data_IF_266168375738
#
_entry.id   IF_266168375738
#
_cell.length_a   1.000
_cell.length_b   1.000
_cell.length_c   1.000
_cell.angle_alpha   90.00
_cell.angle_beta   90.00
_cell.angle_gamma   90.00
#
_symmetry.space_group_name_H-M   'P 1'
#
loop_
_entity.id
_entity.type
_entity.pdbx_description
1 polymer ?
#
# COMPACT_ATOMS: atom_id res chain seq x y z
N UNK A 1 -0.87 -28.58 -12.07
CA UNK A 1 -2.69 -27.98 -12.50
C UNK A 1 -2.66 -26.18 -12.25
N UNK A 2 -1.66 -25.81 -11.12
CA UNK A 2 -1.70 -24.56 -10.78
C UNK A 2 -1.23 -23.28 -11.56
N UNK A 3 0.18 -23.76 -12.19
CA UNK A 3 0.33 -23.14 -13.33
C UNK A 3 -0.56 -22.93 -14.55
N UNK A 4 -1.70 -23.75 -14.62
CA UNK A 4 -2.96 -23.81 -15.73
C UNK A 4 -4.05 -22.90 -15.28
N UNK A 5 -3.86 -23.00 -14.08
CA UNK A 5 -5.39 -22.12 -13.34
C UNK A 5 -4.70 -20.52 -13.36
N UNK A 6 -3.62 -20.20 -13.39
CA UNK A 6 -3.12 -19.17 -13.52
C UNK A 6 -2.77 -18.65 -14.60
N UNK A 7 -2.57 -19.59 -15.76
CA UNK A 7 -2.17 -18.94 -17.03
C UNK A 7 -3.90 -18.65 -17.34
N UNK A 8 -4.76 -19.63 -17.12
CA UNK A 8 -6.39 -18.83 -17.00
C UNK A 8 -6.64 -17.88 -16.83
N UNK A 9 -5.96 -17.44 -15.12
CA UNK A 9 -6.46 -16.10 -15.28
C UNK A 9 -6.52 -15.21 -15.17
N UNK A 10 -4.98 -14.77 -15.97
CA UNK A 10 -4.73 -13.59 -16.61
C UNK A 10 -4.84 -13.60 -18.09
N UNK A 11 -4.96 -14.26 -18.43
CA UNK A 11 -5.65 -14.53 -19.77
C UNK A 11 -7.24 -14.06 -19.88
N UNK A 12 -7.46 -14.50 -18.71
CA UNK A 12 -9.01 -14.03 -18.50
C UNK A 12 -9.25 -12.05 -18.13
N UNK A 13 -7.74 -11.68 -17.86
CA UNK A 13 -7.25 -10.23 -17.70
C UNK A 13 -7.34 -10.29 -16.68
N UNK A 14 -6.89 -11.32 -15.22
CA UNK A 14 -6.34 -10.71 -14.16
C UNK A 14 -5.74 -9.99 -13.78
N UNK A 15 -5.23 -8.97 -13.35
CA UNK A 15 -4.00 -7.76 -13.09
C UNK A 15 -2.97 -8.42 -12.30
N UNK A 16 -1.73 -8.51 -12.81
CA UNK A 16 -0.66 -8.50 -12.26
C UNK A 16 0.07 -7.98 -11.30
N UNK A 17 0.04 -7.92 -10.18
CA UNK A 17 0.94 -6.99 -9.27
C UNK A 17 1.86 -7.97 -8.66
N UNK A 18 3.15 -7.77 -8.55
CA UNK A 18 4.33 -8.53 -7.74
C UNK A 18 4.31 -7.43 -6.74
N UNK A 19 4.25 -7.95 -5.21
CA UNK A 19 4.84 -7.22 -3.84
C UNK A 19 5.55 -8.16 -3.47
N UNK A 20 6.78 -7.58 -2.57
CA UNK A 20 7.31 -7.85 -1.60
C UNK A 20 6.65 -7.79 -0.30
N UNK A 21 6.95 -8.48 0.72
CA UNK A 21 6.67 -8.15 2.02
C UNK A 21 7.44 -8.26 2.69
N UNK A 22 8.00 -7.22 3.26
CA UNK A 22 9.04 -6.64 4.61
C UNK A 22 8.80 -7.52 5.80
N UNK A 23 9.56 -8.10 5.93
CA UNK A 23 9.66 -8.77 7.49
C UNK A 23 10.87 -8.91 8.31
N UNK A 24 10.97 -8.77 9.56
CA UNK A 24 11.55 -8.42 10.61
C UNK A 24 12.29 -9.87 11.46
N UNK A 25 13.50 -9.93 11.44
CA UNK A 25 14.02 -10.88 12.37
C UNK A 25 14.04 -10.03 14.25
N UNK A 26 13.65 -11.02 15.06
CA UNK A 26 13.76 -9.70 16.26
C UNK A 26 14.18 -10.66 17.20
N UNK A 27 14.89 -9.95 18.23
CA UNK A 27 15.74 -10.73 19.14
C UNK A 27 13.96 -11.42 20.41
N UNK A 28 14.75 -11.95 21.58
CA UNK A 28 13.69 -12.25 22.51
C UNK A 28 12.63 -10.77 23.27
N UNK A 29 13.04 -10.03 23.24
CA UNK A 29 12.52 -8.64 23.34
C UNK A 29 12.03 -8.07 22.17
N UNK A 30 11.75 -8.61 21.44
CA UNK A 30 11.00 -7.99 20.11
C UNK A 30 11.67 -6.93 19.25
N UNK A 31 13.16 -6.50 19.84
CA UNK A 31 14.29 -5.66 18.91
C UNK A 31 14.21 -6.34 17.58
N UNK A 32 14.41 -5.24 16.68
CA UNK A 32 14.76 -6.03 15.50
C UNK A 32 16.08 -6.05 14.80
N UNK A 33 16.77 -7.03 14.19
CA UNK A 33 17.91 -7.49 13.86
C UNK A 33 18.89 -7.32 12.81
N UNK A 34 17.38 -7.51 11.77
CA UNK A 34 17.81 -7.88 9.88
C UNK A 34 16.51 -8.00 9.54
N UNK A 35 16.52 -7.13 8.59
CA UNK A 35 14.74 -6.87 8.04
C UNK A 35 15.45 -7.32 6.64
N UNK A 36 14.47 -7.96 5.60
CA UNK A 36 14.39 -8.79 4.51
C UNK A 36 13.18 -8.98 3.66
N UNK A 37 13.19 -9.23 2.72
CA UNK A 37 12.01 -9.56 1.88
C UNK A 37 11.85 -10.88 1.94
N UNK A 38 10.52 -11.32 1.82
CA UNK A 38 9.51 -12.64 1.67
C UNK A 38 9.13 -12.77 0.17
N UNK A 39 9.48 -13.27 -0.59
CA UNK A 39 8.88 -13.22 -1.97
C UNK A 39 8.21 -14.90 -2.05
N UNK A 40 6.74 -14.25 -2.73
CA UNK A 40 6.16 -15.70 -2.86
C UNK A 40 6.91 -16.81 -4.25
N UNK A 41 6.99 -17.83 -4.06
CA UNK A 41 7.56 -18.84 -4.56
C UNK A 41 6.03 -20.03 -4.87
N UNK A 42 7.18 -21.49 -6.17
CA UNK A 42 5.65 -22.06 -6.35
C UNK A 42 4.48 -22.21 -5.66
N UNK A 43 5.54 -22.78 -4.51
CA UNK A 43 4.70 -23.52 -3.49
C UNK A 43 3.43 -22.68 -3.09
N UNK A 44 3.36 -21.06 -3.08
CA UNK A 44 2.52 -20.24 -2.35
C UNK A 44 1.77 -20.28 -3.29
N UNK A 45 2.12 -20.23 -4.95
CA UNK A 45 1.75 -19.38 -5.90
C UNK A 45 0.36 -20.90 -6.16
N UNK A 46 0.89 -22.08 -5.82
CA UNK A 46 0.30 -23.56 -5.96
C UNK A 46 -1.15 -23.24 -4.84
N UNK A 47 -0.68 -23.02 -3.62
CA UNK A 47 -1.95 -23.03 -2.58
C UNK A 47 -2.92 -22.02 -2.80
N UNK A 48 -2.16 -20.30 -3.33
CA UNK A 48 -2.86 -19.38 -3.64
C UNK A 48 -4.09 -19.62 -4.98
N UNK A 49 -4.04 -20.61 -5.95
CA UNK A 49 -4.56 -20.92 -7.15
C UNK A 49 -5.95 -21.42 -6.65
N UNK A 50 -5.57 -22.70 -5.81
CA UNK A 50 -6.25 -23.60 -4.93
C UNK A 50 -7.45 -23.31 -4.29
N UNK A 51 -7.05 -21.85 -3.24
CA UNK A 51 -7.60 -20.79 -2.59
C UNK A 51 -8.24 -20.15 -3.26
N UNK A 52 -8.04 -19.61 -4.66
CA UNK A 52 -8.86 -18.76 -5.51
C UNK A 52 -10.18 -19.49 -6.36
N UNK A 53 -9.83 -20.86 -6.84
CA UNK A 53 -10.54 -22.03 -7.07
C UNK A 53 -11.69 -21.99 -6.21
N UNK A 54 -11.36 -22.50 -5.15
CA UNK A 54 -12.35 -22.88 -3.82
C UNK A 54 -13.15 -21.66 -3.77
N UNK A 55 -12.61 -20.39 -3.38
CA UNK A 55 -13.65 -18.85 -3.20
C UNK A 55 -14.40 -18.96 -4.50
N UNK A 56 -14.06 -18.87 -5.45
CA UNK A 56 -14.86 -18.67 -6.99
C UNK A 56 -15.96 -20.01 -6.89
N UNK A 57 -15.46 -21.02 -6.70
CA UNK A 57 -16.41 -22.11 -7.18
C UNK A 57 -17.72 -22.09 -5.70
N UNK A 58 -17.35 -21.37 -4.50
CA UNK A 58 -18.61 -21.31 -3.44
C UNK A 58 -19.10 -20.43 -4.22
N UNK A 59 -18.49 -19.37 -4.53
CA UNK A 59 -19.26 -17.95 -5.16
C UNK A 59 -20.33 -18.30 -5.60
N UNK A 60 -20.07 -18.88 -6.87
CA UNK A 60 -20.58 -19.29 -8.23
C UNK A 60 -21.80 -20.42 -7.92
N UNK A 61 -21.44 -21.35 -7.18
CA UNK A 61 -22.76 -22.61 -6.81
C UNK A 61 -24.00 -21.89 -6.07
N UNK A 62 -23.58 -20.58 -5.42
CA UNK A 62 -24.59 -19.88 -4.39
C UNK A 62 -25.46 -18.70 -5.24
N UNK A 63 -24.98 -17.95 -5.67
CA UNK A 63 -24.46 -16.66 -6.91
C UNK A 63 -25.35 -17.23 -8.01
N UNK A 64 -24.59 -17.85 -9.28
CA UNK A 64 -25.37 -18.05 -9.96
C UNK A 64 -26.73 -18.70 -10.40
N UNK A 65 -27.76 -18.14 -10.66
CA UNK A 65 -28.73 -18.81 -10.47
C UNK A 65 -29.42 -19.38 -11.79
N UNK A 66 -30.19 -20.40 -11.54
CA UNK A 66 -31.29 -21.05 -13.00
C UNK A 66 -32.46 -19.64 -13.40
N UNK A 67 -32.35 -19.85 -14.40
CA UNK A 67 -33.59 -18.33 -15.27
C UNK A 67 -34.68 -18.53 -14.30
N UNK A 68 -35.24 -17.58 -13.71
CA UNK A 68 -36.25 -17.48 -12.63
C UNK A 68 -36.06 -17.54 -11.55
N UNK A 69 -35.01 -18.00 -10.62
CA UNK A 69 -34.94 -17.62 -9.69
C UNK A 69 -33.85 -16.70 -9.09
N UNK A 70 -34.31 -16.08 -8.07
CA UNK A 70 -33.51 -15.40 -6.84
C UNK A 70 -32.17 -15.79 -6.43
N UNK A 71 -31.03 -15.20 -6.22
CA UNK A 71 -29.87 -15.58 -6.05
C UNK A 71 -30.13 -15.68 -4.46
N UNK A 72 -29.59 -16.67 -3.51
CA UNK A 72 -29.86 -16.58 -1.90
C UNK A 72 -28.36 -15.44 -1.80
N UNK A 73 -28.87 -14.88 -0.59
CA UNK A 73 -27.96 -13.79 0.35
C UNK A 73 -26.89 -14.64 0.36
N UNK A 74 -26.01 -14.00 0.23
CA UNK A 74 -24.02 -14.40 -0.08
C UNK A 74 -23.34 -13.35 0.06
N UNK A 75 -21.84 -13.34 1.19
CA UNK A 75 -20.50 -12.15 1.15
C UNK A 75 -20.79 -11.78 -0.11
N UNK A 76 -20.15 -11.07 -0.66
CA UNK A 76 -19.09 -11.43 -1.91
C UNK A 76 -18.02 -10.47 -1.37
N UNK A 77 -16.71 -10.39 -2.15
CA UNK A 77 -15.34 -9.81 -2.06
C UNK A 77 -15.36 -9.50 -3.45
N UNK A 78 -15.99 -7.81 -3.43
CA UNK A 78 -16.15 -7.12 -5.19
C UNK A 78 -14.93 -6.20 -4.67
N UNK A 79 -14.34 -6.19 -5.93
CA UNK A 79 -13.54 -5.12 -6.41
C UNK A 79 -13.71 -4.13 -8.01
N UNK A 80 -14.17 -3.11 -7.41
CA UNK A 80 -14.87 -2.25 -8.42
C UNK A 80 -13.71 -1.87 -9.93
N UNK A 81 -13.86 -1.66 -11.00
CA UNK A 81 -13.06 -0.94 -11.55
C UNK A 81 -12.12 -0.05 -11.01
N UNK A 82 -11.17 0.55 -11.85
CA UNK A 82 -10.05 1.34 -11.57
C UNK A 82 -10.91 3.05 -11.26
N UNK A 83 -10.65 4.11 -10.37
CA UNK A 83 -11.39 5.24 -10.65
C UNK A 83 -11.15 5.84 -11.54
N UNK A 84 -12.36 6.20 -12.50
CA UNK A 84 -12.05 6.92 -13.86
C UNK A 84 -11.23 7.84 -14.07
N UNK A 85 -11.13 9.11 -12.99
CA UNK A 85 -10.11 9.85 -13.08
C UNK A 85 -8.68 9.37 -12.95
N UNK A 86 -8.41 8.94 -11.52
CA UNK A 86 -7.01 8.26 -11.02
C UNK A 86 -6.52 7.76 -12.63
N UNK A 87 -7.71 6.75 -13.32
CA UNK A 87 -6.70 6.33 -14.32
C UNK A 87 -6.04 6.47 -15.64
N UNK A 88 -7.51 7.90 -15.69
CA UNK A 88 -6.66 8.70 -16.57
C UNK A 88 -5.63 9.85 -16.67
N UNK A 89 -5.62 10.10 -15.17
CA UNK A 89 -3.87 10.55 -14.73
C UNK A 89 -2.84 9.58 -14.58
N UNK A 90 -2.81 8.20 -14.58
CA UNK A 90 -1.98 7.27 -15.05
C UNK A 90 -1.64 7.38 -16.40
N UNK A 91 -2.57 7.25 -17.46
CA UNK A 91 -2.36 7.26 -18.70
C UNK A 91 -1.67 8.21 -19.26
N UNK A 92 -2.18 9.88 -18.50
CA UNK A 92 -1.17 10.70 -19.27
C UNK A 92 -0.26 10.86 -18.67
N UNK A 93 0.07 10.13 -17.42
CA UNK A 93 1.17 10.34 -16.50
C UNK A 93 2.57 9.36 -17.47
N UNK A 94 1.67 8.04 -17.54
CA UNK A 94 2.65 7.19 -18.65
C UNK A 94 3.31 7.35 -19.86
N UNK A 95 2.02 8.46 -20.71
CA UNK A 95 2.71 8.85 -22.22
C UNK A 95 3.36 9.85 -21.87
N UNK A 96 3.91 10.37 -21.31
CA UNK A 96 5.03 11.47 -20.84
C UNK A 96 6.51 10.51 -21.23
N UNK A 97 6.56 9.19 -21.06
CA UNK A 97 7.27 8.42 -20.78
C UNK A 97 7.58 7.32 -22.13
N UNK A 98 6.43 7.77 -22.80
CA UNK A 98 5.80 7.11 -24.22
C UNK A 98 5.66 5.85 -24.30
N UNK A 99 4.99 5.61 -22.72
CA UNK A 99 4.02 4.17 -22.91
C UNK A 99 2.12 4.96 -23.50
N UNK A 100 1.59 4.16 -24.27
CA UNK A 100 -0.19 4.20 -24.42
C UNK A 100 -0.77 3.63 -23.69
N UNK A 101 -1.48 4.01 -22.87
CA UNK A 101 -2.32 3.36 -21.91
C UNK A 101 -3.87 3.22 -22.60
N UNK A 102 -4.38 2.35 -23.20
CA UNK A 102 -5.08 2.25 -23.50
C UNK A 102 -6.68 2.68 -22.59
N UNK A 103 -7.30 3.31 -23.26
CA UNK A 103 -8.83 3.73 -22.46
C UNK A 103 -9.83 2.76 -23.07
N UNK A 104 -10.62 1.92 -22.29
CA UNK A 104 -11.59 0.82 -22.60
C UNK A 104 -12.65 1.03 -22.02
N UNK A 105 -13.96 0.43 -22.49
CA UNK A 105 -15.51 0.50 -21.64
C UNK A 105 -15.51 -0.58 -21.37
N UNK A 106 -14.49 -2.11 -21.09
CA UNK A 106 -14.93 -3.03 -20.67
C UNK A 106 -13.87 -3.71 -19.71
N UNK A 107 -14.55 -4.01 -18.56
CA UNK A 107 -13.77 -4.46 -17.82
C UNK A 107 -12.04 -5.11 -17.98
N UNK A 108 -12.72 -6.50 -18.89
CA UNK A 108 -11.60 -7.33 -18.71
C UNK A 108 -10.30 -7.01 -19.88
N UNK A 109 -10.79 -5.49 -21.27
CA UNK A 109 -9.94 -4.72 -22.00
C UNK A 109 -8.56 -3.86 -20.76
N UNK A 110 -9.47 -2.68 -19.81
CA UNK A 110 -8.79 -2.19 -19.01
C UNK A 110 -7.76 -3.24 -18.31
N UNK A 111 -8.14 -4.18 -17.48
CA UNK A 111 -7.65 -5.19 -16.97
C UNK A 111 -5.95 -5.58 -18.02
N UNK A 112 -6.45 -6.11 -18.61
CA UNK A 112 -5.34 -6.32 -19.87
C UNK A 112 -4.40 -5.13 -20.59
N UNK A 113 -5.36 -3.96 -20.76
CA UNK A 113 -4.14 -2.35 -21.13
C UNK A 113 -3.28 -2.49 -19.86
N UNK A 114 -3.25 -2.71 -18.59
CA UNK A 114 -2.80 -2.60 -17.68
C UNK A 114 -1.80 -3.12 -17.31
N UNK A 115 -1.83 -4.69 -17.37
CA UNK A 115 -1.01 -5.70 -17.57
C UNK A 115 -0.01 -5.93 -18.82
N UNK A 116 -0.17 -5.24 -20.16
CA UNK A 116 0.69 -4.60 -20.96
C UNK A 116 1.86 -3.63 -20.36
N UNK A 117 1.24 -2.61 -19.92
CA UNK A 117 1.64 -1.67 -19.34
C UNK A 117 2.95 -2.13 -18.70
N UNK A 118 2.50 -2.92 -17.26
CA UNK A 118 3.48 -3.29 -16.57
C UNK A 118 4.05 -4.14 -17.49
N UNK A 119 3.96 -4.73 -18.03
CA UNK A 119 4.85 -5.84 -18.75
C UNK A 119 5.95 -5.10 -19.36
N UNK A 120 5.00 -3.85 -20.03
CA UNK A 120 6.64 -2.93 -21.12
C UNK A 120 7.15 -1.83 -20.22
N UNK A 121 6.86 -2.06 -18.83
CA UNK A 121 7.76 -0.87 -17.74
C UNK A 121 8.12 -1.86 -17.03
N UNK A 122 8.33 -3.00 -16.67
CA UNK A 122 9.63 -3.92 -16.04
C UNK A 122 11.09 -4.11 -16.53
N UNK A 123 11.63 -3.83 -15.43
CA UNK A 123 13.03 -3.49 -15.64
C UNK A 123 13.39 -2.11 -16.39
N UNK A 124 12.19 -1.08 -16.01
CA UNK A 124 12.84 0.04 -16.61
C UNK A 124 12.93 1.12 -15.20
N UNK A 125 13.64 2.79 -15.48
CA UNK A 125 13.30 3.11 -14.26
C UNK A 125 12.16 3.94 -13.69
N UNK A 126 11.23 3.91 -14.32
CA UNK A 126 9.85 4.19 -14.52
C UNK A 126 8.75 3.53 -13.61
N UNK A 127 9.30 2.02 -13.65
CA UNK A 127 8.72 0.77 -12.93
C UNK A 127 8.07 1.30 -11.69
N UNK A 128 8.76 1.31 -10.46
CA UNK A 128 7.93 1.10 -9.55
C UNK A 128 7.31 2.53 -9.71
N UNK A 129 7.33 3.74 -9.78
CA UNK A 129 6.29 4.76 -10.30
C UNK A 129 5.20 4.63 -10.74
N UNK A 130 5.34 3.78 -11.78
CA UNK A 130 4.09 3.72 -12.99
C UNK A 130 3.14 2.72 -11.94
N UNK A 131 3.57 1.66 -11.25
CA UNK A 131 2.96 0.60 -10.46
C UNK A 131 2.34 1.41 -9.39
N UNK A 132 2.72 2.06 -8.79
CA UNK A 132 2.81 2.96 -7.82
C UNK A 132 1.45 3.63 -7.95
N UNK A 133 1.84 4.54 -9.15
CA UNK A 133 0.21 5.28 -9.82
C UNK A 133 -0.55 4.05 -10.40
N UNK A 134 -0.38 3.18 -10.73
CA UNK A 134 -1.79 1.75 -11.26
C UNK A 134 -2.34 1.88 -10.27
N UNK A 135 -1.71 1.31 -8.87
CA UNK A 135 -2.38 0.70 -7.82
C UNK A 135 -3.01 1.82 -6.95
N UNK A 136 -2.67 3.21 -7.16
CA UNK A 136 -3.13 4.39 -6.21
C UNK A 136 -4.31 4.36 -7.05
N UNK A 137 -4.51 4.05 -8.59
CA UNK A 137 -6.00 4.26 -9.16
C UNK A 137 -6.76 2.85 -8.98
N UNK A 138 -6.64 1.89 -8.67
CA UNK A 138 -7.37 0.95 -8.28
C UNK A 138 -8.71 1.31 -6.66
N UNK A 139 -9.56 0.76 -6.90
CA UNK A 139 -10.71 0.72 -6.01
C UNK A 139 -10.24 -0.70 -4.77
N UNK A 140 -10.65 0.14 -3.66
CA UNK A 140 -10.41 -1.04 -2.54
C UNK A 140 -11.60 -2.15 -2.78
N UNK A 141 -11.06 -3.11 -2.52
CA UNK A 141 -12.18 -4.56 -2.32
C UNK A 141 -12.83 -4.62 -1.15
N UNK A 142 -13.64 -4.72 -1.02
CA UNK A 142 -14.96 -4.76 0.08
C UNK A 142 -15.87 -5.90 0.18
N UNK A 143 -16.47 -6.24 1.26
CA UNK A 143 -17.65 -7.34 1.17
C UNK A 143 -18.91 -6.56 1.40
N UNK A 144 -19.42 -7.30 0.87
CA UNK A 144 -21.27 -6.95 0.38
C UNK A 144 -22.32 -7.86 0.01
N UNK A 145 -23.30 -7.92 0.07
CA UNK A 145 -23.84 -8.98 -0.75
C UNK A 145 -24.55 -8.36 -1.98
N UNK A 146 -24.01 -7.38 -2.68
CA UNK A 146 -24.33 -6.97 -4.13
C UNK A 146 -23.00 -7.64 -4.63
N UNK A 147 -23.19 -8.29 -5.64
CA UNK A 147 -22.28 -8.63 -6.44
C UNK A 147 -21.81 -8.54 -7.30
N UNK A 148 -20.65 -7.30 -8.12
CA UNK A 148 -20.11 -6.61 -9.10
C UNK A 148 -19.25 -7.20 -9.38
N UNK A 149 -18.42 -8.15 -9.05
CA UNK A 149 -17.39 -8.81 -9.28
C UNK A 149 -16.27 -8.24 -8.67
N UNK A 150 -15.22 -8.80 -9.56
CA UNK A 150 -13.75 -8.76 -8.71
C UNK A 150 -12.94 -8.20 -9.93
N UNK A 151 -12.72 -6.90 -10.26
CA UNK A 151 -12.18 -6.54 -11.28
C UNK A 151 -10.77 -7.25 -11.37
N UNK A 152 -9.45 -7.10 -10.48
CA UNK A 152 -8.29 -7.70 -10.27
C UNK A 152 -7.96 -8.77 -9.94
N UNK A 153 -8.99 -9.38 -10.44
CA UNK A 153 -9.26 -11.04 -10.37
C UNK A 153 -10.02 -12.07 -11.85
N UNK A 154 -10.41 -10.84 -12.40
CA UNK A 154 -11.23 -11.28 -13.28
C UNK A 154 -12.39 -12.21 -13.29
N UNK A 155 -12.87 -11.99 -11.73
CA UNK A 155 -13.53 -12.78 -11.73
C UNK A 155 -15.35 -12.45 -11.46
N UNK A 156 -16.04 -12.66 -12.31
CA UNK A 156 -17.71 -12.53 -12.00
C UNK A 156 -18.72 -12.95 -10.41
N UNK A 157 -17.79 -13.77 -9.99
CA UNK A 157 -18.13 -14.09 -8.61
C UNK A 157 -16.90 -14.55 -7.94
N UNK A 158 -16.84 -14.07 -6.98
CA UNK A 158 -16.28 -14.37 -5.62
C UNK A 158 -16.47 -13.81 -4.31
N UNK A 159 -15.70 -14.88 -3.48
CA UNK A 159 -16.26 -14.59 -2.01
C UNK A 159 -14.75 -15.08 -1.39
N UNK A 160 -14.83 -14.74 0.15
CA UNK A 160 -13.87 -15.64 0.76
C UNK A 160 -14.08 -16.90 1.55
N UNK A 161 -13.93 -17.84 1.33
CA UNK A 161 -14.48 -18.93 1.80
C UNK A 161 -13.39 -19.75 2.92
N UNK A 162 -11.96 -19.55 2.24
CA UNK A 162 -10.78 -20.46 2.75
C UNK A 162 -10.00 -20.15 4.03
N UNK A 163 -10.48 -19.41 4.54
CA UNK A 163 -9.60 -18.92 5.84
C UNK A 163 -10.71 -18.66 6.96
N UNK A 164 -11.40 -19.19 7.87
CA UNK A 164 -12.89 -19.16 8.42
C UNK A 164 -12.26 -18.76 9.97
N UNK A 165 -10.71 -19.39 10.10
CA UNK A 165 -10.28 -19.05 11.44
C UNK A 165 -9.73 -17.31 11.80
N UNK A 166 -9.61 -16.66 10.80
CA UNK A 166 -9.28 -15.42 10.78
C UNK A 166 -9.54 -14.65 10.40
N UNK A 167 -10.90 -14.69 9.35
CA UNK A 167 -11.76 -13.94 8.55
C UNK A 167 -13.10 -14.34 9.16
N UNK A 168 -13.88 -13.31 9.96
CA UNK A 168 -15.44 -13.99 9.61
C UNK A 168 -15.95 -13.61 8.85
N UNK A 169 -15.84 -12.88 7.96
CA UNK A 169 -16.94 -13.32 6.28
C UNK A 169 -17.00 -14.64 5.64
N UNK A 170 -15.59 -15.31 6.00
CA UNK A 170 -15.58 -16.47 5.59
C UNK A 170 -16.29 -17.53 6.69
N UNK A 171 -16.28 -17.32 7.81
CA UNK A 171 -17.41 -17.85 8.63
C UNK A 171 -18.80 -18.11 8.27
N UNK A 172 -19.59 -16.48 8.12
CA UNK A 172 -20.62 -16.10 7.38
C UNK A 172 -20.55 -17.14 6.05
N UNK A 173 -20.09 -17.13 5.25
CA UNK A 173 -20.34 -18.46 3.63
C UNK A 173 -20.39 -19.63 4.18
N UNK A 174 -19.43 -20.45 5.37
CA UNK A 174 -19.99 -21.17 5.66
C UNK A 174 -20.77 -21.61 6.73
N UNK A 175 -21.31 -20.76 7.35
CA UNK A 175 -22.72 -21.06 7.97
C UNK A 175 -24.01 -20.81 6.76
N UNK A 176 -23.81 -20.50 5.62
CA UNK A 176 -24.50 -20.00 4.61
C UNK A 176 -25.16 -20.91 3.71
N UNK A 177 -23.61 -21.36 3.67
CA UNK A 177 -23.50 -22.97 2.38
C UNK A 177 -24.02 -23.93 3.69
N UNK A 178 -23.97 -24.15 5.01
CA UNK A 178 -24.59 -25.45 5.44
C UNK A 178 -26.14 -24.71 5.33
N UNK A 179 -26.76 -23.97 5.58
CA UNK A 179 -28.03 -23.78 5.65
C UNK A 179 -28.79 -23.81 4.74
N UNK A 180 -28.03 -23.32 3.70
CA UNK A 180 -28.41 -23.83 2.21
C UNK A 180 -28.35 -25.11 1.59
N UNK A 181 -27.51 -25.88 1.99
CA UNK A 181 -27.56 -27.06 1.76
C UNK A 181 -28.87 -27.75 2.11
N UNK A 182 -28.99 -27.91 3.65
CA UNK A 182 -30.27 -28.07 4.14
C UNK A 182 -32.08 -27.88 3.96
N UNK A 183 -31.97 -27.14 2.79
CA UNK A 183 -33.05 -26.70 2.19
C UNK A 183 -33.42 -25.36 2.63
N UNK A 184 -32.72 -24.27 3.72
CA UNK A 184 -33.05 -23.22 4.26
C UNK A 184 -33.33 -22.22 3.42
N UNK A 185 -34.20 -21.39 3.87
CA UNK A 185 -34.46 -20.17 2.89
C UNK A 185 -33.60 -18.92 3.06
N UNK A 186 -33.01 -18.21 2.15
CA UNK A 186 -32.50 -17.46 2.08
C UNK A 186 -31.91 -16.54 2.80
N UNK A 187 -31.28 -16.13 3.44
CA UNK A 187 -30.85 -15.18 4.75
C UNK A 187 -31.31 -13.27 4.42
N UNK A 188 -31.87 -12.92 5.55
CA UNK A 188 -31.93 -11.48 5.77
C UNK A 188 -30.78 -11.03 4.72
N UNK A 189 -31.47 -10.06 4.12
CA UNK A 189 -30.17 -9.47 3.24
C UNK A 189 -29.03 -7.88 3.78
N UNK A 190 -30.03 -7.77 4.23
CA UNK A 190 -29.99 -6.63 5.09
C UNK A 190 -28.91 -6.57 6.43
N UNK A 191 -29.54 -7.40 6.96
CA UNK A 191 -28.71 -7.37 8.27
C UNK A 191 -27.18 -8.29 7.60
N UNK A 192 -27.35 -9.29 6.65
CA UNK A 192 -25.37 -9.36 6.36
C UNK A 192 -24.87 -8.12 5.08
N UNK A 193 -25.61 -7.41 5.11
CA UNK A 193 -25.28 -6.56 4.38
C UNK A 193 -24.77 -5.34 5.49
N UNK A 194 -24.85 -5.00 6.93
CA UNK A 194 -24.46 -4.75 7.85
C UNK A 194 -23.59 -5.35 8.20
N UNK A 195 -23.53 -6.49 8.53
CA UNK A 195 -21.89 -7.50 9.17
C UNK A 195 -21.14 -7.05 8.03
N UNK A 196 -21.08 -7.30 6.61
CA UNK A 196 -20.26 -6.99 5.12
C UNK A 196 -19.54 -5.54 5.44
N UNK A 197 -20.31 -4.72 5.75
CA UNK A 197 -19.56 -3.13 6.23
C UNK A 197 -18.93 -3.39 7.07
N UNK A 198 -19.69 -3.76 8.46
CA UNK A 198 -18.37 -3.74 9.65
C UNK A 198 -16.97 -4.77 9.25
N UNK A 199 -17.45 -5.91 9.08
CA UNK A 199 -16.21 -6.72 8.32
C UNK A 199 -14.89 -5.90 7.81
N UNK A 200 -15.41 -4.63 6.36
CA UNK A 200 -14.89 -4.04 6.22
C UNK A 200 -14.14 -3.01 6.41
N UNK A 201 -14.36 -2.43 7.39
CA UNK A 201 -14.46 -1.14 8.16
C UNK A 201 -13.12 -2.00 9.40
N UNK A 202 -13.39 -2.66 9.69
CA UNK A 202 -12.65 -4.12 10.49
C UNK A 202 -10.98 -4.39 9.91
N UNK A 203 -11.57 -4.88 8.68
CA UNK A 203 -10.27 -5.14 8.29
C UNK A 203 -9.17 -3.45 7.33
N UNK A 204 -9.86 -2.73 7.72
CA UNK A 204 -9.40 -1.41 7.40
C UNK A 204 -8.43 -0.84 8.13
N UNK A 205 -8.93 -1.06 9.79
CA UNK A 205 -8.31 -1.28 11.60
C UNK A 205 -7.31 -1.78 11.15
N UNK A 206 -7.39 -3.12 10.79
CA UNK A 206 -6.44 -4.19 10.65
C UNK A 206 -5.12 -3.94 10.19
N UNK A 207 -5.61 -3.32 8.77
CA UNK A 207 -4.40 -3.22 7.87
C UNK A 207 -3.59 -1.52 8.26
N UNK A 208 -4.22 -1.03 8.84
CA UNK A 208 -3.95 -0.06 9.24
C UNK A 208 -2.47 -0.14 10.70
N UNK A 209 -3.44 -1.19 11.28
CA UNK A 209 -2.91 -1.57 12.58
C UNK A 209 -1.38 -2.54 11.81
N UNK A 210 -1.16 -3.25 11.28
CA UNK A 210 0.00 -3.79 10.10
C UNK A 210 0.67 -2.88 10.02
N UNK A 211 0.06 -2.28 8.98
CA UNK A 211 1.38 -0.85 8.31
C UNK A 211 1.95 -0.26 9.46
N UNK A 212 1.38 0.23 10.67
CA UNK A 212 1.71 0.62 11.53
C UNK A 212 2.95 0.23 12.60
N UNK A 213 2.62 -0.98 12.75
CA UNK A 213 3.07 -1.94 13.22
C UNK A 213 4.84 -2.25 12.62
N UNK A 214 4.73 -2.46 11.21
CA UNK A 214 6.21 -2.60 10.43
C UNK A 214 6.73 -1.52 10.52
N UNK A 215 5.81 -0.09 10.09
CA UNK A 215 6.71 1.52 10.08
C UNK A 215 7.41 1.88 11.46
N UNK A 216 7.02 0.77 12.78
CA UNK A 216 7.50 1.40 14.06
C UNK A 216 8.71 0.47 14.11
N UNK A 217 8.69 -0.78 13.29
CA UNK A 217 9.79 -1.47 13.80
C UNK A 217 10.70 -1.31 12.70
N UNK A 218 10.30 -0.55 11.34
CA UNK A 218 11.52 0.36 10.48
C UNK A 218 11.86 1.48 11.14
N UNK A 219 11.14 2.23 11.43
CA UNK A 219 12.01 3.40 12.50
C UNK A 219 12.76 2.85 13.59
N UNK A 220 12.53 1.88 14.58
CA UNK A 220 13.00 0.97 15.30
C UNK A 220 14.92 0.59 14.99
N UNK A 221 14.46 0.10 14.20
CA UNK A 221 15.73 -0.60 12.74
C UNK A 221 16.40 0.64 12.68
N UNK A 222 16.49 1.53 12.02
CA UNK A 222 16.90 2.20 11.40
C UNK A 222 16.93 3.24 12.39
N UNK A 223 16.86 3.27 13.76
CA UNK A 223 17.47 4.37 14.62
C UNK A 223 18.68 4.10 15.29
N UNK A 224 19.06 2.93 14.94
CA UNK A 224 20.53 2.30 15.05
C UNK A 224 21.62 2.56 14.10
N UNK A 225 21.17 3.10 12.92
CA UNK A 225 21.58 3.31 11.84
C UNK A 225 21.66 5.13 11.19
N UNK A 226 21.58 5.81 12.60
CA UNK A 226 21.50 7.33 12.20
C UNK A 226 22.83 7.87 11.97
N UNK A 227 23.03 8.68 11.09
CA UNK A 227 24.47 8.96 10.43
C UNK A 227 24.69 8.38 9.26
N UNK A 228 24.39 7.33 8.83
CA UNK A 228 24.41 6.16 7.35
C UNK A 228 23.98 6.67 6.34
N UNK A 229 25.13 6.26 5.41
CA UNK A 229 24.51 6.74 3.95
C UNK A 229 23.72 5.71 3.56
N UNK A 230 22.83 5.63 2.24
CA UNK A 230 21.95 5.05 1.41
C UNK A 230 21.87 5.11 0.15
N UNK A 231 21.79 4.44 -0.85
CA UNK A 231 20.94 4.74 -1.74
C UNK A 231 19.85 4.71 -1.69
N UNK A 232 19.10 5.39 -2.40
CA UNK A 232 17.84 5.62 -2.09
C UNK A 232 16.76 6.19 -3.85
N UNK A 233 15.88 5.98 -3.93
CA UNK A 233 14.96 6.56 -4.80
C UNK A 233 13.84 7.41 -4.37
N UNK A 234 13.10 8.17 -4.81
CA UNK A 234 12.46 9.31 -4.82
C UNK A 234 10.87 8.08 -4.62
N UNK A 235 10.26 7.99 -3.62
CA UNK A 235 8.77 7.38 -3.62
C UNK A 235 8.00 8.37 -3.66
N UNK A 236 7.92 9.58 -3.07
CA UNK A 236 7.21 10.31 -2.92
C UNK A 236 7.32 11.57 -2.99
N UNK A 237 6.56 12.64 -3.59
CA UNK A 237 6.87 14.77 -3.45
C UNK A 237 5.42 14.87 -2.98
N UNK A 238 5.95 16.05 -2.23
CA UNK A 238 5.05 16.88 -1.28
C UNK A 238 5.40 18.49 -1.20
N UNK A 239 4.28 19.34 -0.87
CA UNK A 239 4.76 20.37 -0.96
C UNK A 239 5.39 20.71 -0.03
N UNK A 240 5.79 19.79 1.37
CA UNK A 240 6.66 20.14 2.27
C UNK A 240 7.69 19.06 2.41
N UNK A 241 8.20 18.55 1.11
CA UNK A 241 9.14 17.74 1.07
C UNK A 241 8.91 16.30 0.33
N UNK A 242 10.05 15.56 0.50
CA UNK A 242 10.30 14.43 -0.60
C UNK A 242 10.08 13.26 0.32
N UNK A 243 9.56 11.85 -0.06
CA UNK A 243 10.19 11.00 0.46
C UNK A 243 11.22 10.02 -0.17
N UNK A 244 11.80 9.39 0.59
CA UNK A 244 12.88 8.84 -0.41
C UNK A 244 12.65 7.29 0.24
N UNK A 245 12.67 6.04 -0.44
CA UNK A 245 12.70 5.21 -0.14
C UNK A 245 13.87 4.32 0.02
N UNK A 246 14.78 3.97 0.62
CA UNK A 246 16.28 3.39 0.59
C UNK A 246 15.79 1.89 -0.02
N UNK A 247 17.19 1.69 -1.45
CA UNK A 247 16.82 0.68 -1.84
C UNK A 247 17.18 -1.20 -1.14
N UNK A 248 18.16 -0.59 -0.16
CA UNK A 248 18.87 -1.88 0.09
C UNK A 248 17.42 -2.53 1.05
N UNK A 249 16.81 -1.54 1.92
CA UNK A 249 15.74 -2.03 3.10
C UNK A 249 14.04 -1.12 2.53
N UNK A 250 13.90 -0.93 1.66
CA UNK A 250 12.70 -0.10 1.83
C UNK A 250 12.02 0.83 2.68
N UNK A 251 12.88 1.00 3.67
CA UNK A 251 12.41 2.35 4.54
C UNK A 251 12.50 3.89 4.30
N UNK A 252 11.30 4.00 4.46
CA UNK A 252 10.64 5.36 4.01
C UNK A 252 11.00 6.28 4.93
N UNK A 253 11.39 7.24 4.11
CA UNK A 253 11.60 8.57 5.26
C UNK A 253 11.43 9.85 4.63
N UNK A 254 11.24 10.54 5.37
CA UNK A 254 11.18 12.09 4.62
C UNK A 254 12.76 13.35 4.39
N UNK A 255 12.66 14.04 3.75
CA UNK A 255 13.28 14.93 2.99
C UNK A 255 12.67 16.68 3.23
N UNK A 256 12.75 17.20 4.57
CA UNK A 256 12.31 18.16 4.26
C UNK A 256 12.47 19.38 3.51
N UNK A 257 11.60 19.89 3.01
CA UNK A 257 11.36 21.20 1.72
C UNK A 257 12.67 22.04 2.22
N UNK A 258 13.06 22.55 3.50
CA UNK A 258 13.94 23.44 4.21
C UNK A 258 15.20 22.65 4.60
N UNK A 259 15.52 21.39 4.17
CA UNK A 259 16.70 21.18 4.34
C UNK A 259 17.27 20.77 2.87
N UNK A 260 16.72 20.90 1.49
CA UNK A 260 17.03 21.41 0.34
C UNK A 260 17.55 22.54 0.21
N UNK A 261 19.26 22.72 0.36
CA UNK A 261 19.56 23.93 0.91
C UNK A 261 20.28 24.87 -0.86
N UNK A 262 19.96 23.62 -1.82
CA UNK A 262 20.80 23.74 -3.10
C UNK A 262 19.89 24.67 -3.81
N UNK A 263 18.10 25.31 -3.36
CA UNK A 263 17.64 25.79 -4.48
C UNK A 263 16.31 26.36 -3.70
N UNK A 264 15.38 27.22 -4.34
CA UNK A 264 13.96 27.09 -3.70
C UNK A 264 13.57 26.07 -4.42
N UNK A 265 12.20 25.34 -4.22
CA UNK A 265 11.88 24.96 -5.10
C UNK A 265 10.31 25.09 -4.95
N UNK A 266 9.00 24.66 -6.35
CA UNK A 266 7.53 24.83 -6.20
C UNK A 266 7.74 23.50 -6.54
N UNK A 267 6.35 23.12 -5.84
CA UNK A 267 5.77 21.76 -6.24
C UNK A 267 4.76 21.84 -6.98
N UNK A 268 5.30 21.13 -8.34
CA UNK A 268 4.09 20.92 -9.05
C UNK A 268 3.22 19.44 -9.00
N UNK A 269 2.30 19.67 -8.82
CA UNK A 269 1.01 18.77 -8.14
C UNK A 269 0.73 17.74 -9.46
N UNK A 270 0.77 18.40 -10.47
CA UNK A 270 0.24 17.98 -12.01
C UNK A 270 1.35 16.57 -12.70
N UNK A 271 2.33 17.30 -12.18
CA UNK A 271 3.77 16.22 -12.41
C UNK A 271 4.40 15.27 -11.59
N UNK A 272 3.72 15.96 -10.48
CA UNK A 272 4.57 15.24 -9.13
C UNK A 272 5.94 14.67 -8.65
N UNK A 273 6.54 16.64 -9.13
CA UNK A 273 7.89 16.81 -9.08
C UNK A 273 7.81 18.56 -8.16
N UNK A 274 9.51 18.42 -7.92
CA UNK A 274 9.84 20.03 -7.71
C UNK A 274 10.30 20.18 -8.67
N UNK A 275 10.56 21.46 -8.68
CA UNK A 275 11.32 22.49 -10.08
C UNK A 275 11.81 23.85 -9.38
N UNK A 276 13.27 23.59 -9.03
CA UNK A 276 14.04 24.56 -8.75
C UNK A 276 13.88 25.98 -9.34
N UNK A 277 13.74 27.18 -8.98
CA UNK A 277 13.50 28.37 -9.54
C UNK A 277 14.81 29.01 -9.79
N UNK A 278 16.05 28.59 -9.12
CA UNK A 278 17.20 29.18 -10.04
C UNK A 278 18.06 28.07 -10.57
N UNK A 279 18.40 27.12 -10.41
CA UNK A 279 19.24 26.11 -11.28
C UNK A 279 18.18 25.22 -11.76
N UNK A 280 17.07 25.44 -12.31
CA UNK A 280 16.17 24.38 -12.70
C UNK A 280 16.25 23.07 -12.37
N UNK A 281 16.66 22.75 -11.08
CA UNK A 281 16.88 20.92 -11.08
C UNK A 281 15.60 20.81 -10.55
N UNK A 282 14.92 19.52 -11.26
CA UNK A 282 13.92 18.60 -10.76
C UNK A 282 14.46 17.26 -10.14
N UNK A 283 13.45 17.60 -9.39
CA UNK A 283 13.15 16.23 -8.31
C UNK A 283 11.80 15.56 -8.87
N UNK A 284 12.00 14.40 -9.42
CA UNK A 284 11.02 13.39 -9.67
C UNK A 284 10.72 11.98 -9.17
N UNK A 285 9.61 11.84 -9.07
CA UNK A 285 9.13 10.23 -9.01
C UNK A 285 10.09 9.37 -9.15
N UNK A 286 10.55 8.57 -8.54
CA UNK A 286 11.81 7.43 -9.12
C UNK A 286 13.14 7.84 -9.50
N UNK A 287 13.73 8.81 -9.08
CA UNK A 287 14.83 9.72 -9.39
C UNK A 287 15.71 8.90 -8.16
N UNK A 288 17.39 8.35 -8.59
CA UNK A 288 18.32 7.85 -7.41
C UNK A 288 18.32 9.32 -6.99
N UNK A 289 18.56 8.99 -5.08
CA UNK A 289 19.17 9.97 -4.53
C UNK A 289 19.52 9.07 -3.56
N UNK A 290 21.33 9.79 -2.98
CA UNK A 290 21.71 9.53 -2.04
C UNK A 290 21.42 10.12 -0.56
N UNK A 291 21.18 9.52 0.20
CA UNK A 291 20.30 10.29 1.22
C UNK A 291 21.22 9.40 2.97
N UNK A 292 20.73 10.12 3.47
CA UNK A 292 21.84 10.30 4.47
C UNK A 292 20.32 10.30 6.16
N UNK A 293 20.82 9.06 7.06
CA UNK A 293 19.42 8.86 8.05
C UNK A 293 19.78 10.16 8.97
N UNK A 294 19.21 11.00 9.02
CA UNK A 294 19.18 12.00 10.05
C UNK A 294 18.66 11.99 11.54
N UNK A 295 17.44 11.11 11.67
CA UNK A 295 16.64 11.40 12.52
C UNK A 295 15.60 10.02 12.56
N UNK A 296 15.62 9.21 13.92
CA UNK A 296 14.57 8.38 13.59
C UNK A 296 14.04 8.64 15.21
N UNK A 297 12.35 8.96 15.07
CA UNK A 297 11.16 9.33 16.06
C UNK A 297 10.54 8.05 15.86
N UNK A 298 10.43 7.22 16.89
CA UNK A 298 9.25 6.13 17.19
C UNK A 298 8.18 6.60 17.99
N UNK A 299 8.33 7.79 18.45
CA UNK A 299 6.74 8.38 18.59
C UNK A 299 5.73 8.32 17.74
N UNK A 300 6.17 9.17 16.79
CA UNK A 300 5.91 9.63 15.50
C UNK A 300 5.89 8.39 14.58
N UNK A 301 6.93 7.93 14.48
CA UNK A 301 6.87 6.71 13.45
C UNK A 301 7.46 7.18 12.32
N UNK A 302 8.36 8.07 12.72
CA UNK A 302 8.77 8.72 11.36
C UNK A 302 10.36 8.67 11.18
N UNK A 303 10.99 8.84 9.97
CA UNK A 303 12.27 9.08 9.41
C UNK A 303 12.65 10.46 9.08
N UNK A 304 13.91 10.58 9.44
CA UNK A 304 14.26 11.72 9.23
C UNK A 304 15.52 11.61 8.06
N UNK A 305 15.53 11.98 6.99
CA UNK A 305 16.51 11.98 5.90
C UNK A 305 17.23 13.59 5.66
N UNK A 306 18.70 13.30 5.05
CA UNK A 306 18.42 14.23 4.59
C UNK A 306 20.05 14.30 3.10
N UNK A 307 19.88 14.60 2.58
CA UNK A 307 20.77 14.92 1.20
C UNK A 307 21.76 14.18 1.21
N UNK A 308 22.53 13.76 0.72
CA UNK A 308 24.08 13.36 0.86
C UNK A 308 25.09 13.91 -0.07
N UNK A 309 25.40 15.20 0.27
CA UNK A 309 26.04 16.24 -0.43
C UNK A 309 27.04 16.26 0.23
N UNK A 310 27.50 15.66 1.18
CA UNK A 310 28.75 15.13 2.02
C UNK A 310 29.09 16.04 2.93
N UNK A 311 28.18 17.01 3.42
CA UNK A 311 28.16 17.70 4.46
C UNK A 311 27.90 16.90 5.93
N UNK A 312 28.74 16.93 7.04
CA UNK A 312 28.14 16.97 8.45
C UNK A 312 26.81 16.97 8.55
N UNK A 313 25.54 16.43 8.54
CA UNK A 313 24.60 16.21 9.81
C UNK A 313 24.56 17.49 10.48
N UNK A 314 23.63 18.49 10.52
CA UNK A 314 23.40 19.78 11.82
C UNK A 314 22.85 18.79 12.40
N UNK A 315 23.37 18.59 13.83
CA UNK A 315 22.53 17.39 14.60
C UNK A 315 21.92 18.62 15.39
N UNK A 316 20.38 18.62 15.09
CA UNK A 316 19.35 19.62 16.40
C UNK A 316 20.24 19.50 17.84
N UNK A 317 20.58 20.54 18.04
CA UNK A 317 20.98 21.21 19.09
C UNK A 317 20.33 21.16 20.15
N UNK A 318 19.65 20.26 21.30
CA UNK A 318 19.09 19.82 22.37
C UNK A 318 18.75 20.79 22.84
N UNK A 319 17.45 21.18 23.46
CA UNK A 319 17.28 22.64 23.52
C UNK A 319 18.09 22.60 25.23
N UNK A 320 18.70 23.15 25.64
CA UNK A 320 19.38 23.93 26.46
C UNK A 320 18.87 23.68 27.57
N UNK A 321 18.73 22.89 28.35
CA UNK A 321 17.96 22.56 29.46
C UNK A 321 18.26 24.01 30.66
N UNK A 322 17.42 25.18 30.64
CA UNK A 322 17.50 26.42 31.46
C UNK A 322 17.53 25.80 33.01
N UNK A 323 18.85 26.12 33.44
CA UNK A 323 18.85 25.52 34.65
C UNK A 323 17.75 27.02 35.41
N UNK A 324 17.79 26.34 36.46
CA UNK A 324 16.43 26.92 37.45
C UNK A 324 17.25 28.08 38.25
N UNK A 325 17.24 29.32 37.58
CA UNK A 325 17.63 30.68 38.26
C UNK A 325 17.23 30.59 39.85
N UNK A 326 18.08 30.92 40.12
CA UNK A 326 18.07 31.02 41.51
C UNK A 326 17.64 31.82 42.56
N UNK A 327 16.15 31.64 42.99
CA UNK A 327 15.09 32.50 43.49
C UNK A 327 15.63 33.09 44.77
N UNK A 328 17.08 33.31 45.24
CA UNK A 328 17.45 33.24 46.64
C UNK A 328 17.42 34.76 46.50
N UNK A 329 18.15 35.67 45.18
CA UNK A 329 18.80 36.83 45.40
C UNK A 329 17.14 38.08 45.13
N UNK A 330 15.85 37.94 45.25
CA UNK A 330 15.29 38.86 45.38
C UNK A 330 14.56 39.30 47.26
N UNK A 331 14.93 37.90 48.12
CA UNK A 331 14.11 38.64 49.65
C UNK A 331 14.60 39.89 50.02
N UNK A 332 16.23 39.70 49.97
CA UNK A 332 17.23 40.44 50.51
C UNK A 332 16.92 42.30 50.20
N UNK A 333 16.47 42.58 49.32
CA UNK A 333 15.65 43.99 49.03
C UNK A 333 14.75 44.43 49.55
N UNK A 334 14.26 43.89 50.03
CA UNK A 334 12.59 44.21 50.98
C UNK A 334 12.48 43.92 52.41
N UNK A 335 13.85 44.27 52.84
CA UNK A 335 14.20 44.67 54.31
C UNK A 335 15.72 45.80 54.38
N UNK A 336 14.97 46.99 53.94
CA UNK A 336 16.02 47.66 54.38
C UNK A 336 15.46 48.88 53.91
#
# INVERSE_FOLDING_TARGET
MAKLLRARRFKGGSVKFDSEELHFDVDNTGKPLRCYFKRSKDANKLIEEFMLLANKTVAESIGKTVKGKKAKTLPYRVHDNPDPQKFENLREFSAKFGYKLKSSSTKGATARALNKLMDEVQGTREEKVIQTIALRSMMKAKYTTHNIGHFGLAFDYYTHFTSPIRRYPDTMVHRLITRYQNGGRSANKDHYEELCEHCSDMELVAQNAERDSIKYKMVEFMGEHIGECYDAHISGIQSFGIYAEIDENHCEGMIPMRDLDDDYYDFDEKNYCLVGRRRHHVYQLGDPIRIKVAKANLERKQLDFTLDDGRPVKTPQQPVKEQPKDRKKKERRRRR
#
